data_IF_483722569536
#
_entry.id   IF_483722569536
#
_cell.length_a   1.000
_cell.length_b   1.000
_cell.length_c   1.000
_cell.angle_alpha   90.00
_cell.angle_beta   90.00
_cell.angle_gamma   90.00
#
_symmetry.space_group_name_H-M   'P 1'
#
loop_
_entity.id
_entity.type
_entity.pdbx_description
1 polymer ?
#
# COMPACT_ATOMS: atom_id res chain seq x y z
N UNK A 1 -37.00 0.51 27.49
CA UNK A 1 -35.49 -0.68 27.11
C UNK A 1 -34.38 0.17 27.27
N UNK A 2 -33.31 -0.94 27.74
CA UNK A 2 -31.89 -0.96 27.40
C UNK A 2 -31.24 -0.39 26.68
N UNK A 3 -30.32 0.87 26.93
CA UNK A 3 -29.31 1.18 25.75
C UNK A 3 -29.01 0.04 24.46
N UNK A 4 -28.25 -0.96 25.49
CA UNK A 4 -28.07 -1.84 24.62
C UNK A 4 -28.70 -3.20 23.61
N UNK A 5 -29.94 -2.51 23.78
CA UNK A 5 -30.99 -3.43 22.94
C UNK A 5 -31.67 -2.88 21.82
N UNK A 6 -31.22 -1.27 22.59
CA UNK A 6 -32.22 -0.10 21.34
C UNK A 6 -30.88 -0.36 20.44
N UNK A 7 -29.41 -0.19 20.63
CA UNK A 7 -28.29 -0.37 19.46
C UNK A 7 -28.75 -1.33 18.49
N UNK A 8 -28.98 -2.67 19.34
CA UNK A 8 -29.12 -3.66 18.83
C UNK A 8 -30.55 -4.07 17.06
N UNK A 9 -31.47 -3.57 18.07
CA UNK A 9 -32.71 -3.67 16.99
C UNK A 9 -32.71 -2.20 15.92
N UNK A 10 -31.65 -1.48 16.38
CA UNK A 10 -31.63 -0.19 15.26
C UNK A 10 -30.65 -0.98 13.99
N UNK A 11 -29.42 -1.76 14.81
CA UNK A 11 -28.45 -1.88 13.74
C UNK A 11 -29.12 -3.06 12.94
N UNK A 12 -29.90 -4.03 13.43
CA UNK A 12 -30.54 -5.06 12.90
C UNK A 12 -31.63 -4.74 11.54
N UNK A 13 -31.93 -3.30 12.04
CA UNK A 13 -33.62 -2.43 11.14
C UNK A 13 -34.82 -2.71 11.49
N UNK A 14 -34.55 -3.07 12.74
CA UNK A 14 -35.58 -3.74 13.80
C UNK A 14 -36.85 -2.47 14.71
N UNK A 15 -36.32 -1.42 14.66
CA UNK A 15 -37.24 -0.21 14.87
C UNK A 15 -38.31 -0.15 13.86
N UNK A 16 -39.78 -0.28 14.30
CA UNK A 16 -40.46 -0.32 13.09
C UNK A 16 -40.82 1.17 13.03
N UNK A 17 -41.93 1.91 12.28
CA UNK A 17 -41.77 3.10 11.84
C UNK A 17 -40.71 3.55 11.10
N UNK A 18 -39.48 3.25 11.57
CA UNK A 18 -38.29 3.86 11.03
C UNK A 18 -37.41 3.29 10.11
N UNK A 19 -36.84 2.24 10.34
CA UNK A 19 -36.22 1.09 9.61
C UNK A 19 -36.36 0.99 8.40
N UNK A 20 -37.62 0.74 8.20
CA UNK A 20 -38.46 0.31 6.86
C UNK A 20 -39.44 1.41 6.41
N UNK A 21 -39.50 2.48 6.78
CA UNK A 21 -39.89 3.61 5.90
C UNK A 21 -38.42 4.32 4.97
N UNK A 22 -39.40 4.70 3.43
CA UNK A 22 -38.43 4.65 2.42
C UNK A 22 -38.63 6.47 2.39
N UNK A 23 -40.20 6.86 3.46
CA UNK A 23 -40.35 8.40 3.39
C UNK A 23 -39.11 8.86 5.26
N UNK A 24 -38.80 8.25 5.95
CA UNK A 24 -38.06 8.45 7.38
C UNK A 24 -36.83 8.71 6.65
N UNK A 25 -35.96 7.15 6.22
CA UNK A 25 -34.99 7.70 5.71
C UNK A 25 -35.06 8.39 4.76
N UNK A 26 -35.55 9.50 3.99
CA UNK A 26 -35.26 10.16 3.02
C UNK A 26 -35.38 11.50 3.79
N UNK A 27 -35.94 11.39 4.93
CA UNK A 27 -35.88 12.68 5.95
C UNK A 27 -35.05 12.63 6.55
N UNK A 28 -34.20 11.44 7.38
CA UNK A 28 -32.26 11.41 7.56
C UNK A 28 -31.54 11.95 6.86
N UNK A 29 -31.91 11.65 5.27
CA UNK A 29 -30.89 12.30 4.58
C UNK A 29 -31.13 14.11 4.11
N UNK A 30 -31.97 14.39 4.23
CA UNK A 30 -32.37 15.68 4.15
C UNK A 30 -31.93 16.41 5.92
N UNK A 31 -31.51 15.89 7.02
CA UNK A 31 -31.32 16.16 8.14
C UNK A 31 -29.39 16.14 8.07
N UNK A 32 -29.09 15.37 7.53
CA UNK A 32 -27.88 15.58 7.52
C UNK A 32 -26.99 16.15 6.21
N UNK A 33 -27.69 16.59 5.49
CA UNK A 33 -27.72 17.64 4.31
C UNK A 33 -27.78 18.96 4.57
N UNK A 34 -29.03 19.19 5.86
CA UNK A 34 -28.83 20.25 6.82
C UNK A 34 -30.22 21.29 6.00
N UNK A 35 -31.18 20.44 5.05
CA UNK A 35 -32.04 20.35 4.41
C UNK A 35 -33.18 20.33 5.49
N UNK A 36 -33.10 20.43 6.62
CA UNK A 36 -34.51 19.83 7.56
C UNK A 36 -34.24 19.93 8.87
N UNK A 37 -34.37 20.81 10.05
CA UNK A 37 -33.97 21.10 11.24
C UNK A 37 -34.12 19.81 11.91
N UNK A 38 -33.21 19.63 12.73
CA UNK A 38 -33.23 18.73 13.64
C UNK A 38 -34.04 18.69 14.77
N UNK A 39 -35.14 19.72 15.33
CA UNK A 39 -36.57 19.98 15.76
C UNK A 39 -37.42 18.66 15.07
N UNK A 40 -37.55 19.74 13.59
CA UNK A 40 -38.40 18.83 12.75
C UNK A 40 -38.41 17.18 12.65
N UNK A 41 -36.99 16.94 12.47
CA UNK A 41 -36.96 15.36 12.54
C UNK A 41 -37.62 14.55 13.98
N UNK A 42 -36.77 15.39 14.89
CA UNK A 42 -37.05 14.66 16.41
C UNK A 42 -38.79 14.76 16.39
N UNK A 43 -39.32 15.77 15.70
CA UNK A 43 -41.17 16.05 16.00
C UNK A 43 -41.56 14.72 15.36
N UNK A 44 -40.85 14.47 14.01
CA UNK A 44 -41.46 13.47 12.85
C UNK A 44 -41.01 12.03 13.59
N UNK A 45 -39.95 11.78 14.21
CA UNK A 45 -39.18 11.01 14.96
C UNK A 45 -40.65 10.74 16.18
N UNK A 46 -40.94 11.29 17.19
CA UNK A 46 -41.69 11.07 18.20
C UNK A 46 -43.20 10.54 17.60
N UNK A 47 -43.58 10.61 16.58
CA UNK A 47 -44.70 10.71 16.10
C UNK A 47 -44.64 9.19 15.36
N UNK A 48 -43.49 8.85 14.97
CA UNK A 48 -43.96 7.19 14.03
C UNK A 48 -42.97 6.28 14.86
N UNK A 49 -42.33 6.88 15.85
CA UNK A 49 -41.81 6.02 16.72
C UNK A 49 -43.32 4.96 17.85
N UNK A 50 -43.13 3.71 16.88
CA UNK A 50 -44.87 3.42 17.53
C UNK A 50 -44.55 2.97 19.04
N UNK A 51 -43.11 2.77 19.40
CA UNK A 51 -43.44 1.82 20.26
C UNK A 51 -42.58 3.37 21.60
N UNK A 52 -43.59 3.42 22.46
CA UNK A 52 -42.84 4.40 23.81
C UNK A 52 -42.01 4.03 24.37
N UNK A 53 -40.98 2.96 24.16
CA UNK A 53 -40.24 2.55 24.96
C UNK A 53 -38.53 2.79 23.86
N UNK A 54 -38.90 3.68 23.09
CA UNK A 54 -37.42 4.16 22.10
C UNK A 54 -37.72 5.47 22.49
N UNK A 55 -36.09 5.97 22.67
CA UNK A 55 -36.11 7.78 22.95
C UNK A 55 -35.99 7.68 21.03
N UNK A 56 -36.35 9.09 19.88
CA UNK A 56 -35.93 9.36 19.40
C UNK A 56 -34.63 10.36 19.31
N UNK A 57 -34.19 10.86 20.51
CA UNK A 57 -32.89 11.25 20.55
C UNK A 57 -32.02 10.37 20.39
N UNK A 58 -32.25 9.29 21.16
CA UNK A 58 -30.68 8.53 21.13
C UNK A 58 -30.83 7.63 19.51
N UNK A 59 -31.94 7.41 18.91
CA UNK A 59 -31.93 6.64 17.66
C UNK A 59 -31.02 7.89 16.41
N UNK A 60 -31.14 9.42 16.95
CA UNK A 60 -31.03 10.01 16.35
C UNK A 60 -29.45 10.26 16.37
N UNK A 61 -29.03 10.05 17.55
CA UNK A 61 -27.47 10.30 17.91
C UNK A 61 -27.15 8.75 17.16
N UNK A 62 -27.77 7.70 16.95
CA UNK A 62 -27.42 6.58 16.22
C UNK A 62 -26.64 7.19 14.69
N UNK A 63 -27.64 7.52 14.04
CA UNK A 63 -27.51 7.99 13.15
C UNK A 63 -26.84 9.40 12.74
N UNK A 64 -26.54 10.11 13.91
CA UNK A 64 -25.26 11.24 13.62
C UNK A 64 -23.88 10.31 13.63
N UNK A 65 -24.15 9.36 14.09
CA UNK A 65 -22.71 8.38 14.05
C UNK A 65 -22.53 7.93 12.49
N UNK A 66 -23.41 7.37 12.07
CA UNK A 66 -23.65 7.04 10.73
C UNK A 66 -22.83 7.99 9.58
N UNK A 67 -23.57 9.55 9.85
CA UNK A 67 -23.63 10.44 9.02
C UNK A 67 -21.93 11.11 9.30
N UNK A 68 -21.27 11.03 10.48
CA UNK A 68 -19.57 11.61 11.00
C UNK A 68 -18.96 10.23 9.79
N UNK A 69 -19.06 8.89 10.40
CA UNK A 69 -18.47 7.58 8.96
C UNK A 69 -18.87 7.88 8.12
N UNK A 70 -19.68 8.46 7.46
CA UNK A 70 -20.26 8.59 5.61
C UNK A 70 -19.22 9.69 5.63
N UNK A 71 -19.27 10.77 6.69
CA UNK A 71 -17.90 11.69 5.69
C UNK A 71 -16.78 11.76 6.16
N UNK A 72 -16.43 11.03 6.87
CA UNK A 72 -14.94 10.34 7.00
C UNK A 72 -14.80 9.55 5.42
N UNK A 73 -15.81 8.37 4.96
CA UNK A 73 -15.51 7.36 4.26
C UNK A 73 -15.36 8.00 2.86
N UNK A 74 -16.19 9.01 2.35
CA UNK A 74 -16.29 10.02 1.16
C UNK A 74 -15.29 10.77 1.17
N UNK A 75 -14.76 11.86 2.09
CA UNK A 75 -13.70 12.20 1.97
C UNK A 75 -11.93 11.59 1.84
N UNK A 76 -12.41 9.90 2.60
CA UNK A 76 -11.11 9.47 2.07
C UNK A 76 -11.19 8.97 0.63
N UNK A 77 -12.20 8.76 0.02
CA UNK A 77 -12.01 8.60 -1.39
C UNK A 77 -12.08 9.47 -1.96
N UNK A 78 -12.32 10.90 -1.79
CA UNK A 78 -12.17 11.80 -2.37
C UNK A 78 -10.82 12.11 -2.44
N UNK A 79 -10.05 12.07 -1.38
CA UNK A 79 -8.80 11.92 -1.95
C UNK A 79 -7.60 11.08 -2.23
N UNK A 80 -8.40 9.50 -2.35
CA UNK A 80 -8.14 8.48 -3.06
C UNK A 80 -8.39 8.73 -4.47
N UNK A 81 -9.15 9.81 -5.43
CA UNK A 81 -9.13 10.22 -6.38
C UNK A 81 -8.04 11.10 -6.83
N UNK A 82 -7.74 11.93 -6.33
CA UNK A 82 -6.36 12.90 -6.17
C UNK A 82 -5.02 11.95 -6.20
N UNK A 83 -4.76 11.52 -4.93
CA UNK A 83 -3.75 10.52 -4.76
C UNK A 83 -3.66 9.25 -6.12
N UNK A 84 -4.45 8.58 -6.57
CA UNK A 84 -4.12 7.61 -7.18
C UNK A 84 -3.31 8.34 -9.07
N UNK A 85 -3.40 9.75 -8.69
CA UNK A 85 -2.73 9.95 -10.33
C UNK A 85 -1.33 9.60 -9.94
N UNK A 86 -0.49 9.88 -8.56
CA UNK A 86 0.60 9.52 -8.21
C UNK A 86 1.51 8.33 -8.72
N UNK A 87 0.20 7.25 -8.40
CA UNK A 87 1.17 6.32 -9.01
C UNK A 87 1.69 6.17 -10.42
N UNK A 88 2.47 5.33 -10.33
CA UNK A 88 3.44 5.07 -11.94
C UNK A 88 2.15 4.63 -13.15
N UNK A 89 0.93 3.02 -12.13
CA UNK A 89 -0.03 2.63 -12.84
C UNK A 89 -1.42 3.44 -12.42
N UNK A 90 -1.93 3.48 -13.57
CA UNK A 90 -3.81 4.06 -13.23
C UNK A 90 -4.07 3.61 -12.08
N UNK A 91 -4.40 3.83 -10.97
CA UNK A 91 -5.47 4.33 -10.02
C UNK A 91 -6.61 4.48 -10.09
N UNK A 92 -6.80 5.51 -10.91
CA UNK A 92 -8.47 6.07 -10.85
C UNK A 92 -9.26 5.65 -11.19
N UNK A 93 -9.23 4.13 -11.95
CA UNK A 93 -10.66 3.12 -12.09
C UNK A 93 -10.38 2.50 -10.40
N UNK A 94 -9.54 2.46 -10.03
CA UNK A 94 -9.77 1.56 -8.39
C UNK A 94 -10.45 2.58 -7.44
N UNK A 95 -10.03 3.93 -7.41
CA UNK A 95 -10.64 4.85 -6.83
C UNK A 95 -11.70 5.30 -7.01
N UNK A 96 -12.39 5.28 -8.18
CA UNK A 96 -13.76 5.48 -8.91
C UNK A 96 -14.81 4.47 -8.25
N UNK A 97 -14.29 3.07 -8.36
CA UNK A 97 -14.91 1.81 -7.76
C UNK A 97 -15.47 2.31 -6.22
N UNK A 98 -14.72 2.46 -5.77
CA UNK A 98 -15.16 3.21 -4.26
C UNK A 98 -16.39 4.54 -4.38
N UNK A 99 -16.29 5.16 -5.64
CA UNK A 99 -17.55 6.65 -5.22
C UNK A 99 -18.96 5.89 -5.49
N UNK A 100 -18.55 4.68 -7.07
CA UNK A 100 -20.02 3.71 -6.92
C UNK A 100 -20.25 2.93 -5.69
N UNK A 101 -19.34 2.78 -5.25
CA UNK A 101 -20.27 1.74 -3.89
C UNK A 101 -20.73 2.46 -2.93
N UNK A 102 -20.08 4.04 -2.66
CA UNK A 102 -20.59 4.86 -1.38
C UNK A 102 -22.20 5.13 -2.49
N UNK A 103 -21.66 5.83 -3.44
CA UNK A 103 -23.45 5.99 -3.78
C UNK A 103 -24.68 5.19 -4.22
N UNK A 104 -24.38 4.13 -4.46
CA UNK A 104 -25.11 2.93 -4.30
C UNK A 104 -25.34 2.42 -2.71
N UNK A 105 -24.58 2.74 -1.85
CA UNK A 105 -24.98 2.34 -0.57
C UNK A 105 -26.07 3.50 -0.01
N UNK A 106 -25.62 4.36 0.01
CA UNK A 106 -26.23 5.88 0.10
C UNK A 106 -27.74 5.43 -0.24
N UNK A 107 -27.96 5.17 -1.50
CA UNK A 107 -29.33 5.08 -2.55
C UNK A 107 -29.94 3.73 -1.99
N UNK A 108 -29.22 2.52 -1.47
CA UNK A 108 -30.03 1.49 -0.73
C UNK A 108 -30.40 1.54 0.65
N UNK A 109 -29.79 2.77 1.09
CA UNK A 109 -29.79 3.33 2.86
C UNK A 109 -30.98 4.37 3.22
N UNK A 110 -30.67 5.04 2.07
CA UNK A 110 -31.87 6.40 2.46
C UNK A 110 -32.76 6.25 1.37
N UNK A 111 -32.88 6.02 -0.19
CA UNK A 111 -33.94 6.21 -1.10
C UNK A 111 -34.55 4.77 -0.68
N UNK A 112 -33.92 3.68 -0.75
CA UNK A 112 -34.82 2.15 -1.20
C UNK A 112 -35.43 1.43 0.55
N UNK A 113 -34.64 2.03 1.49
CA UNK A 113 -35.12 1.37 2.68
C UNK A 113 -34.44 0.12 2.72
N UNK A 114 -33.68 -0.38 1.98
CA UNK A 114 -33.48 -2.08 1.70
C UNK A 114 -31.85 -2.13 1.62
N UNK A 115 -31.51 -1.61 2.86
CA UNK A 115 -30.28 -1.71 3.55
C UNK A 115 -30.39 -1.26 5.32
N UNK A 116 -29.87 -2.00 6.40
CA UNK A 116 -29.81 -2.12 7.54
C UNK A 116 -29.02 -1.17 7.99
N UNK A 117 -28.95 -0.54 9.32
CA UNK A 117 -27.92 0.36 9.96
C UNK A 117 -26.23 -0.79 9.78
N UNK A 118 -26.92 -1.54 10.01
CA UNK A 118 -25.44 -2.46 10.18
C UNK A 118 -24.65 -3.20 8.94
N UNK A 119 -25.20 -3.24 7.97
CA UNK A 119 -24.98 -3.38 6.61
C UNK A 119 -24.21 -2.01 5.97
N UNK A 120 -24.98 -0.76 5.96
CA UNK A 120 -24.47 0.33 6.01
C UNK A 120 -23.24 0.98 6.49
N UNK A 121 -23.06 1.12 7.62
CA UNK A 121 -21.88 1.12 8.58
C UNK A 121 -20.80 0.20 7.88
N UNK A 122 -21.01 -1.37 7.95
CA UNK A 122 -20.04 -2.55 7.33
C UNK A 122 -19.39 -1.78 5.72
N UNK A 123 -20.27 -1.49 4.88
CA UNK A 123 -19.40 -0.96 3.47
C UNK A 123 -19.00 0.48 3.93
N UNK A 124 -19.44 1.61 4.70
CA UNK A 124 -18.45 2.41 4.51
C UNK A 124 -17.91 2.13 5.08
N UNK A 125 -17.00 1.10 6.34
CA UNK A 125 -16.13 1.11 6.87
C UNK A 125 -15.32 0.28 6.41
N UNK A 126 -15.58 -0.63 5.59
CA UNK A 126 -14.73 -1.34 4.55
C UNK A 126 -14.38 -0.37 3.16
N UNK A 127 -15.05 0.71 2.51
CA UNK A 127 -15.03 1.42 1.95
C UNK A 127 -13.80 2.46 2.43
N UNK A 128 -13.99 3.00 3.94
CA UNK A 128 -12.85 3.86 4.55
C UNK A 128 -11.34 3.14 4.98
N UNK A 129 -11.66 1.99 5.44
CA UNK A 129 -10.39 1.06 5.96
C UNK A 129 -9.17 0.56 4.30
N UNK A 130 -10.18 0.30 3.58
CA UNK A 130 -9.63 -0.24 2.21
C UNK A 130 -9.31 1.26 1.02
N UNK A 131 -9.66 2.36 0.82
CA UNK A 131 -9.57 3.75 0.58
C UNK A 131 -8.11 4.26 0.69
N UNK A 132 -8.30 4.50 2.23
CA UNK A 132 -7.04 4.61 2.94
C UNK A 132 -5.61 3.64 2.65
N UNK A 133 -5.82 2.45 2.65
CA UNK A 133 -4.61 1.17 2.13
C UNK A 133 -4.13 1.76 1.05
N UNK A 134 -5.53 2.05 0.18
CA UNK A 134 -4.74 2.08 -1.55
C UNK A 134 -4.41 3.58 -1.60
N UNK A 135 -5.40 4.44 -0.90
CA UNK A 135 -3.88 6.07 -0.57
C UNK A 135 -2.65 5.46 -0.43
N UNK A 136 -2.25 4.86 0.77
CA UNK A 136 -0.61 4.73 1.06
C UNK A 136 -0.17 3.91 -0.21
N UNK A 137 -0.19 2.72 -0.66
CA UNK A 137 0.02 1.92 -1.64
C UNK A 137 0.22 2.76 -2.62
N UNK A 138 -0.66 3.68 -3.12
CA UNK A 138 -0.26 4.55 -4.28
C UNK A 138 0.74 5.75 -4.42
N UNK A 139 1.09 5.90 -2.81
CA UNK A 139 2.03 7.55 -2.46
C UNK A 139 3.33 6.35 -2.29
N UNK A 140 3.32 4.88 -2.22
CA UNK A 140 4.74 4.27 -1.93
C UNK A 140 5.03 3.24 -3.56
N UNK A 141 3.92 3.52 -4.18
CA UNK A 141 4.70 3.43 -5.65
C UNK A 141 5.40 4.48 -6.11
N UNK A 142 4.80 6.09 -5.73
CA UNK A 142 5.04 6.74 -6.26
C UNK A 142 6.64 6.54 -6.21
N UNK A 143 7.08 6.79 -4.91
CA UNK A 143 8.39 7.03 -3.77
C UNK A 143 8.91 5.57 -4.24
N UNK A 144 8.66 4.79 -4.47
CA UNK A 144 9.46 3.71 -5.28
C UNK A 144 9.91 3.91 -6.46
N UNK A 145 9.07 4.27 -7.75
CA UNK A 145 9.31 4.40 -9.00
C UNK A 145 10.32 5.87 -9.22
N UNK A 146 9.71 7.00 -8.08
CA UNK A 146 10.54 8.23 -7.70
C UNK A 146 12.37 7.56 -7.92
N UNK A 147 12.23 7.15 -6.30
CA UNK A 147 13.56 5.97 -6.00
C UNK A 147 14.52 5.22 -6.51
N UNK A 148 13.65 4.44 -7.68
CA UNK A 148 14.65 3.78 -8.64
C UNK A 148 14.66 4.75 -10.00
N UNK A 149 14.07 5.67 -10.11
CA UNK A 149 15.01 6.85 -11.19
C UNK A 149 15.85 7.28 -11.00
N UNK A 150 15.74 7.94 -9.60
CA UNK A 150 16.88 8.68 -8.58
C UNK A 150 18.46 7.16 -8.61
N UNK A 151 17.93 6.02 -8.42
CA UNK A 151 19.56 5.35 -8.63
C UNK A 151 19.45 4.94 -9.94
N UNK A 152 18.90 4.99 -10.86
CA UNK A 152 19.71 5.45 -12.32
C UNK A 152 20.50 6.14 -12.32
N UNK A 153 20.09 7.48 -11.87
CA UNK A 153 20.67 8.55 -12.51
C UNK A 153 22.26 8.32 -11.65
N UNK A 154 21.66 7.82 -10.34
CA UNK A 154 22.98 7.96 -9.55
C UNK A 154 23.97 6.54 -10.38
N UNK A 155 23.74 5.94 -10.78
CA UNK A 155 24.60 4.59 -11.38
C UNK A 155 24.81 5.49 -13.30
N UNK A 156 24.62 6.86 -13.04
CA UNK A 156 25.13 7.12 -14.46
C UNK A 156 24.43 5.91 -15.99
N UNK A 157 23.35 5.12 -15.49
CA UNK A 157 22.99 4.59 -16.55
C UNK A 157 21.53 4.52 -16.72
N UNK A 158 20.67 4.76 -18.15
CA UNK A 158 19.51 4.97 -17.77
C UNK A 158 19.10 3.45 -17.69
N UNK A 159 17.60 3.34 -16.74
CA UNK A 159 17.19 2.02 -16.67
C UNK A 159 16.14 1.92 -17.58
N UNK A 160 15.50 1.10 -17.83
CA UNK A 160 13.65 1.12 -18.90
C UNK A 160 12.94 1.15 -17.76
N UNK A 161 12.30 2.27 -17.31
CA UNK A 161 11.66 2.77 -16.23
C UNK A 161 9.91 2.20 -16.68
N UNK A 162 10.40 1.67 -18.12
CA UNK A 162 8.70 1.67 -18.88
C UNK A 162 8.44 0.04 -18.22
N UNK A 163 9.58 -1.10 -18.91
CA UNK A 163 9.86 -2.02 -18.41
C UNK A 163 9.42 -2.36 -16.84
N UNK A 164 10.24 -1.54 -16.08
CA UNK A 164 10.03 -1.58 -14.13
C UNK A 164 8.22 -1.53 -13.93
N UNK A 165 7.92 -0.32 -14.30
CA UNK A 165 6.50 -0.22 -14.21
C UNK A 165 5.63 -1.60 -14.62
N UNK A 166 5.77 -1.98 -15.59
CA UNK A 166 4.79 -3.11 -16.07
C UNK A 166 5.18 -4.19 -15.36
N UNK A 167 6.26 -4.53 -14.81
CA UNK A 167 6.62 -5.95 -14.08
C UNK A 167 7.09 -6.00 -12.92
N UNK A 168 6.91 -4.77 -12.02
CA UNK A 168 7.35 -4.59 -10.89
C UNK A 168 5.78 -4.42 -9.55
N UNK A 169 4.79 -3.08 -10.43
CA UNK A 169 4.03 -2.45 -10.14
C UNK A 169 2.77 -3.48 -10.38
N UNK A 170 1.87 -3.77 -9.27
CA UNK A 170 0.91 -4.47 -9.91
C UNK A 170 -0.43 -3.88 -10.97
N UNK A 171 -0.42 -4.80 -12.41
CA UNK A 171 -1.59 -4.01 -13.30
C UNK A 171 -2.77 -4.00 -13.04
N UNK A 172 -3.17 -4.67 -12.42
CA UNK A 172 -4.53 -5.11 -11.82
C UNK A 172 -4.57 -3.81 -11.26
N UNK A 173 -6.21 -3.27 -10.95
CA UNK A 173 -6.96 -2.68 -10.04
C UNK A 173 -7.29 -3.15 -8.46
N UNK A 174 -6.24 -2.60 -7.95
CA UNK A 174 -6.65 -2.97 -6.19
C UNK A 174 -7.48 -3.16 -5.62
N UNK A 175 -8.48 -2.54 -6.07
CA UNK A 175 -10.13 -2.98 -5.55
C UNK A 175 -10.16 -4.47 -5.47
N UNK A 176 -9.77 -5.27 -6.88
CA UNK A 176 -10.21 -6.43 -6.75
C UNK A 176 -9.12 -7.32 -5.85
N UNK A 177 -8.34 -6.64 -5.48
CA UNK A 177 -7.26 -7.54 -4.90
C UNK A 177 -7.74 -7.70 -3.44
N UNK A 178 -7.82 -8.73 -2.47
CA UNK A 178 -7.87 -9.35 -0.91
C UNK A 178 -7.35 -8.19 -0.19
N UNK A 179 -8.13 -7.80 1.33
CA UNK A 179 -6.96 -7.35 2.05
C UNK A 179 -5.89 -7.62 2.16
N UNK A 180 -5.48 -8.91 2.37
CA UNK A 180 -4.41 -9.93 2.38
C UNK A 180 -3.65 -9.51 2.00
N UNK A 181 -3.78 -9.83 0.82
CA UNK A 181 -3.21 -9.23 -0.92
C UNK A 181 -2.73 -7.72 -1.30
N UNK A 182 -3.46 -6.87 -0.30
CA UNK A 182 -3.27 -5.35 -0.42
C UNK A 182 -1.91 -5.22 0.52
N UNK A 183 -2.08 -5.93 1.86
CA UNK A 183 -1.41 -5.07 2.76
C UNK A 183 0.40 -6.03 2.61
N UNK A 184 0.04 -7.15 1.74
CA UNK A 184 1.62 -8.15 1.66
C UNK A 184 2.25 -6.99 0.57
N UNK A 185 1.43 -6.50 -0.23
CA UNK A 185 2.21 -5.93 -1.56
C UNK A 185 2.91 -4.44 -0.90
N UNK A 186 1.81 -3.94 -0.02
CA UNK A 186 2.40 -3.19 0.94
C UNK A 186 3.56 -3.08 1.85
N UNK A 187 3.30 -3.91 2.31
CA UNK A 187 4.80 -4.78 2.69
C UNK A 187 5.90 -4.65 2.13
N UNK A 188 5.60 -5.16 1.04
CA UNK A 188 7.00 -5.59 -0.45
C UNK A 188 7.31 -4.02 -0.81
N UNK A 189 6.35 -3.24 -1.27
CA UNK A 189 7.07 -1.82 -1.26
C UNK A 189 7.44 -0.47 -0.26
N UNK A 190 6.97 -0.88 0.74
CA UNK A 190 7.71 -0.29 2.14
C UNK A 190 9.12 -1.37 2.12
N UNK A 191 9.23 -2.55 1.92
CA UNK A 191 10.50 -3.33 2.35
C UNK A 191 11.69 -2.64 0.74
N UNK A 192 11.00 -2.29 -0.05
CA UNK A 192 11.82 -1.88 -1.64
C UNK A 192 11.94 -0.27 -1.02
N UNK A 193 11.43 0.69 -0.49
CA UNK A 193 11.47 1.91 -0.34
C UNK A 193 12.35 1.75 0.80
N UNK A 194 12.55 0.84 1.95
CA UNK A 194 13.43 1.26 2.66
C UNK A 194 14.95 0.53 1.87
N UNK A 195 15.36 -0.40 1.27
CA UNK A 195 16.50 -0.87 0.76
C UNK A 195 16.56 -0.06 -0.15
N UNK A 196 15.86 0.48 -1.24
CA UNK A 196 16.52 1.61 -1.94
C UNK A 196 16.93 3.06 -1.53
N UNK A 197 16.64 3.57 -0.19
CA UNK A 197 17.10 4.40 0.50
C UNK A 197 18.36 4.55 0.92
N UNK A 198 18.59 3.31 1.45
CA UNK A 198 20.39 2.58 1.69
C UNK A 198 20.77 2.43 0.61
N UNK A 199 20.65 2.04 -0.27
CA UNK A 199 20.94 2.08 -1.62
C UNK A 199 21.52 3.05 -2.32
N UNK A 200 20.54 4.10 -2.51
CA UNK A 200 20.92 5.56 -3.02
C UNK A 200 21.99 5.87 -2.20
N UNK A 201 22.03 6.09 -0.85
CA UNK A 201 22.91 6.63 0.31
C UNK A 201 24.27 6.03 0.13
N UNK A 202 24.08 4.73 -0.15
CA UNK A 202 25.78 3.96 -0.78
C UNK A 202 26.26 4.46 -1.96
N UNK A 203 25.46 4.97 -2.27
CA UNK A 203 25.68 5.29 -4.38
C UNK A 203 26.19 6.64 -3.98
N UNK A 204 25.22 7.59 -3.43
CA UNK A 204 26.00 8.92 -3.33
C UNK A 204 27.19 8.85 -2.56
N UNK A 205 27.65 8.36 -1.16
CA UNK A 205 29.01 7.93 -0.77
C UNK A 205 29.72 7.70 -1.77
N UNK A 206 29.77 6.62 -2.28
CA UNK A 206 30.64 6.54 -3.63
C UNK A 206 31.32 7.25 -4.31
N UNK A 207 29.89 8.15 -5.09
CA UNK A 207 30.34 9.09 -5.91
C UNK A 207 31.44 10.34 -5.05
N UNK A 208 30.65 10.88 -3.55
CA UNK A 208 31.45 11.46 -3.48
C UNK A 208 32.73 11.35 -2.90
N UNK A 209 33.55 9.77 -2.97
CA UNK A 209 35.02 9.54 -2.75
C UNK A 209 35.37 9.35 -4.27
N UNK A 210 34.97 10.09 -5.28
CA UNK A 210 35.48 9.61 -6.81
C UNK A 210 35.26 8.33 -7.91
N UNK A 211 34.61 7.19 -6.77
CA UNK A 211 34.09 6.13 -6.92
C UNK A 211 33.12 6.10 -8.28
N UNK A 212 33.49 5.71 -9.27
CA UNK A 212 32.15 5.40 -9.99
C UNK A 212 31.16 4.10 -9.94
N UNK A 213 29.78 4.84 -9.40
CA UNK A 213 28.82 4.15 -8.79
C UNK A 213 29.05 2.27 -9.84
N UNK A 214 29.14 2.17 -10.67
CA UNK A 214 29.07 0.89 -10.74
C UNK A 214 29.79 0.16 -10.17
N UNK A 215 31.14 0.37 -9.46
CA UNK A 215 32.18 -0.41 -8.44
C UNK A 215 31.18 -1.40 -7.48
N UNK A 216 30.04 -0.75 -7.38
CA UNK A 216 29.27 -1.56 -6.17
C UNK A 216 29.19 -2.81 -6.49
N UNK A 217 29.34 -3.17 -7.98
CA UNK A 217 29.14 -4.94 -8.79
C UNK A 217 30.29 -5.60 -8.21
N UNK A 218 31.06 -4.82 -7.40
CA UNK A 218 32.46 -5.80 -7.23
C UNK A 218 31.98 -6.46 -5.96
N UNK A 219 31.35 -6.33 -4.84
CA UNK A 219 30.78 -6.55 -3.64
C UNK A 219 29.64 -7.65 -3.98
N UNK A 220 28.93 -8.17 -5.63
CA UNK A 220 28.54 -9.17 -5.86
C UNK A 220 28.78 -10.51 -5.02
N UNK A 221 29.96 -10.93 -4.49
CA UNK A 221 30.28 -12.28 -4.14
C UNK A 221 29.74 -12.17 -2.75
N UNK A 222 29.12 -11.22 -2.08
CA UNK A 222 28.86 -10.84 -0.69
C UNK A 222 27.45 -11.40 -0.74
N UNK A 223 26.85 -11.34 -1.61
CA UNK A 223 25.43 -11.55 -1.82
C UNK A 223 25.28 -13.38 -1.66
N UNK A 224 26.42 -13.98 -2.65
CA UNK A 224 26.40 -15.59 -2.35
C UNK A 224 26.83 -15.93 -0.93
N UNK A 225 27.22 -15.10 -0.48
CA UNK A 225 27.82 -15.51 1.15
C UNK A 225 26.44 -15.55 1.86
N UNK A 226 25.65 -14.09 1.89
CA UNK A 226 24.26 -14.12 2.38
C UNK A 226 23.15 -14.98 2.06
N UNK A 227 23.46 -15.34 0.75
CA UNK A 227 21.98 -16.30 0.18
C UNK A 227 22.63 -18.00 1.07
N UNK A 228 23.76 -17.76 1.15
CA UNK A 228 24.29 -19.53 1.90
C UNK A 228 24.70 -19.24 3.39
N UNK A 229 23.60 -18.85 3.87
CA UNK A 229 23.81 -18.42 5.21
C UNK A 229 24.92 -17.82 5.99
N UNK A 230 25.43 -17.04 5.55
CA UNK A 230 26.45 -15.94 6.09
C UNK A 230 27.80 -17.10 5.58
N UNK A 231 28.06 -17.98 5.06
CA UNK A 231 29.30 -18.89 5.00
C UNK A 231 30.08 -18.56 3.87
N UNK A 232 31.29 -18.54 4.32
CA UNK A 232 32.19 -17.32 3.60
C UNK A 232 32.92 -18.65 2.19
N UNK A 233 32.81 -20.17 1.98
CA UNK A 233 33.25 -20.57 1.81
C UNK A 233 33.39 -20.76 0.55
N UNK A 234 32.97 -20.16 -0.29
CA UNK A 234 32.77 -19.51 -1.90
C UNK A 234 33.57 -19.00 -2.12
N UNK A 235 35.08 -18.00 -1.40
CA UNK A 235 35.60 -16.92 -1.92
C UNK A 235 36.90 -17.39 -2.20
N UNK A 236 37.42 -16.60 -3.17
CA UNK A 236 38.69 -17.31 -3.59
C UNK A 236 39.49 -16.34 -2.32
N UNK A 237 40.94 -17.12 -2.09
CA UNK A 237 41.87 -16.14 -0.90
C UNK A 237 42.44 -14.35 -0.79
N UNK A 238 42.45 -13.83 -2.09
CA UNK A 238 42.22 -12.62 -3.20
C UNK A 238 41.29 -12.01 -2.77
N UNK A 239 40.04 -12.34 -2.81
CA UNK A 239 38.88 -11.93 -2.49
C UNK A 239 38.60 -11.65 -1.14
N UNK A 240 38.48 -13.01 -0.07
CA UNK A 240 38.52 -13.20 0.72
C UNK A 240 39.12 -12.35 1.86
N UNK A 241 40.76 -11.77 1.63
CA UNK A 241 41.47 -10.89 2.04
C UNK A 241 40.78 -9.00 2.08
N UNK A 242 40.88 -9.23 0.90
CA UNK A 242 39.96 -8.08 0.40
C UNK A 242 38.57 -7.27 0.96
N UNK A 243 37.62 -8.35 0.98
CA UNK A 243 36.84 -8.60 1.89
C UNK A 243 36.50 -8.06 3.58
N UNK A 244 37.64 -8.89 4.27
CA UNK A 244 38.38 -8.77 5.87
C UNK A 244 39.06 -7.12 5.49
N UNK A 245 39.84 -6.83 4.87
CA UNK A 245 40.69 -5.17 5.00
C UNK A 245 39.25 -4.38 4.71
N UNK A 246 38.33 -4.45 4.24
CA UNK A 246 37.30 -3.62 4.08
C UNK A 246 36.30 -3.71 5.12
N UNK A 247 36.35 -4.82 6.02
CA UNK A 247 35.57 -4.86 7.45
C UNK A 247 34.07 -5.34 7.04
N UNK A 248 34.06 -6.23 5.71
CA UNK A 248 32.78 -6.72 5.39
C UNK A 248 32.60 -8.45 6.15
N UNK A 249 33.69 -8.82 6.21
CA UNK A 249 33.83 -10.01 6.76
C UNK A 249 34.64 -10.24 7.54
N UNK A 250 34.70 -11.01 8.72
CA UNK A 250 35.22 -11.71 9.89
C UNK A 250 35.38 -12.95 10.59
N UNK A 251 36.52 -13.57 9.88
CA UNK A 251 36.74 -15.21 9.76
C UNK A 251 35.33 -15.45 8.92
N UNK A 252 34.59 -16.71 9.15
CA UNK A 252 33.69 -17.13 8.52
C UNK A 252 32.03 -16.24 8.00
N UNK A 253 32.19 -15.31 8.59
CA UNK A 253 31.18 -14.51 8.20
C UNK A 253 30.89 -13.21 7.80
N UNK A 254 29.73 -12.80 7.57
CA UNK A 254 29.66 -11.45 6.93
C UNK A 254 29.12 -10.18 8.28
N UNK A 255 30.13 -8.84 8.32
CA UNK A 255 29.69 -8.45 9.46
C UNK A 255 28.25 -7.75 8.99
N UNK A 256 27.67 -6.92 10.25
CA UNK A 256 26.39 -6.30 9.63
C UNK A 256 26.60 -5.09 8.72
N UNK A 257 27.54 -4.50 8.66
CA UNK A 257 28.12 -3.71 7.38
C UNK A 257 28.38 -4.57 5.92
N UNK A 258 28.95 -5.53 6.07
CA UNK A 258 28.98 -6.82 4.91
C UNK A 258 27.21 -7.55 4.86
N UNK A 259 26.53 -7.76 5.68
CA UNK A 259 25.48 -7.97 5.33
C UNK A 259 24.11 -6.90 5.08
N UNK A 260 24.35 -5.49 5.10
CA UNK A 260 23.69 -4.39 5.03
C UNK A 260 24.14 -3.99 3.63
N UNK A 261 25.45 -4.02 2.62
CA UNK A 261 25.98 -4.30 1.60
C UNK A 261 25.40 -5.10 0.68
N UNK A 262 25.54 -6.40 1.00
CA UNK A 262 24.49 -7.54 -0.06
C UNK A 262 23.44 -7.62 0.00
N UNK A 263 22.99 -7.13 0.67
CA UNK A 263 21.24 -6.54 0.74
C UNK A 263 21.24 -5.78 -0.22
N UNK A 264 21.62 -4.34 -0.57
CA UNK A 264 21.73 -3.75 -1.00
C UNK A 264 22.34 -3.73 -2.59
N UNK A 265 23.55 -4.99 -2.97
CA UNK A 265 23.65 -5.18 -4.14
C UNK A 265 22.44 -6.31 -4.83
N UNK A 266 21.87 -7.10 -3.30
CA UNK A 266 20.89 -7.97 -3.81
C UNK A 266 19.78 -7.06 -4.75
N UNK A 267 19.29 -5.94 -4.02
CA UNK A 267 18.29 -4.73 -4.12
C UNK A 267 18.74 -4.61 -5.69
N UNK A 268 19.85 -3.92 -6.14
CA UNK A 268 19.81 -3.49 -7.64
C UNK A 268 19.87 -4.30 -8.51
N UNK A 269 20.76 -5.57 -8.36
CA UNK A 269 20.30 -6.84 -9.04
C UNK A 269 19.31 -6.89 -9.39
N UNK A 270 18.23 -7.26 -8.55
CA UNK A 270 16.92 -7.21 -8.73
C UNK A 270 16.27 -6.07 -9.68
N UNK A 271 16.10 -4.88 -8.89
CA UNK A 271 15.67 -3.85 -10.21
C UNK A 271 15.99 -3.94 -11.45
N UNK A 272 17.37 -4.57 -12.03
CA UNK A 272 17.94 -4.63 -13.19
C UNK A 272 17.36 -5.96 -14.04
N UNK A 273 17.32 -6.96 -13.15
CA UNK A 273 16.45 -8.37 -13.93
C UNK A 273 15.17 -7.97 -14.43
N UNK A 274 14.39 -7.10 -13.39
CA UNK A 274 12.87 -6.66 -13.72
C UNK A 274 13.34 -5.12 -14.98
N UNK A 275 13.84 -4.51 -14.83
CA UNK A 275 14.33 -3.67 -15.59
C UNK A 275 15.04 -3.75 -17.36
N UNK A 276 15.54 -5.01 -17.46
CA UNK A 276 16.18 -5.54 -18.56
C UNK A 276 17.31 -5.91 -18.38
N UNK A 277 17.47 -6.84 -18.03
CA UNK A 277 18.84 -7.25 -17.96
C UNK A 277 19.99 -7.46 -18.70
N UNK A 278 20.12 -7.42 -19.86
CA UNK A 278 21.43 -7.10 -20.86
C UNK A 278 22.51 -6.01 -20.63
N UNK A 279 21.91 -4.64 -20.22
CA UNK A 279 22.40 -3.36 -20.18
C UNK A 279 23.01 -3.55 -18.81
N UNK A 280 22.60 -4.89 -17.73
CA UNK A 280 23.08 -4.05 -16.10
C UNK A 280 24.13 -5.12 -15.93
N UNK A 281 23.97 -6.17 -16.80
CA UNK A 281 25.34 -7.52 -16.79
C UNK A 281 25.92 -6.76 -17.15
N UNK A 282 26.25 -5.76 -18.60
CA UNK A 282 27.20 -5.12 -18.68
C UNK A 282 27.49 -4.13 -17.83
N UNK A 283 26.58 -3.84 -16.70
CA UNK A 283 27.09 -2.82 -15.67
C UNK A 283 28.30 -3.02 -14.26
N UNK A 284 28.33 -4.61 -14.61
CA UNK A 284 28.58 -5.62 -12.91
C UNK A 284 29.44 -6.02 -13.80
N UNK A 285 29.93 -6.36 -14.97
CA UNK A 285 30.97 -7.52 -15.76
C UNK A 285 31.58 -5.81 -15.80
N UNK A 286 32.73 -6.40 -15.67
CA UNK A 286 33.92 -5.18 -15.60
C UNK A 286 34.57 -5.47 -17.30
N UNK A 287 34.75 -5.34 -18.54
CA UNK A 287 35.47 -5.83 -19.94
C UNK A 287 36.90 -5.90 -19.07
N UNK A 288 37.39 -5.90 -18.09
CA UNK A 288 38.56 -6.19 -17.42
C UNK A 288 38.60 -8.02 -16.29
N UNK A 289 37.94 -8.67 -17.41
CA UNK A 289 38.37 -10.07 -16.12
C UNK A 289 37.63 -10.93 -17.23
N UNK A 290 38.28 -12.06 -17.96
CA UNK A 290 37.33 -13.46 -18.13
C UNK A 290 36.78 -14.10 -17.07
N UNK A 291 36.00 -14.10 -16.81
CA UNK A 291 35.23 -15.67 -15.98
C UNK A 291 35.20 -16.34 -16.68
N UNK A 292 36.10 -17.41 -16.64
CA UNK A 292 35.93 -18.72 -16.89
C UNK A 292 34.67 -19.34 -16.26
N UNK A 293 33.70 -19.88 -17.61
CA UNK A 293 32.79 -20.28 -17.30
C UNK A 293 32.99 -21.99 -16.17
N UNK A 294 32.69 -21.85 -15.40
CA UNK A 294 32.56 -23.01 -14.59
C UNK A 294 31.19 -23.83 -15.09
N UNK A 295 31.62 -24.53 -16.23
CA UNK A 295 30.96 -25.26 -16.40
C UNK A 295 30.47 -26.64 -15.14
N UNK A 296 29.88 -26.96 -14.35
CA UNK A 296 30.32 -28.60 -13.54
C UNK A 296 29.92 -29.28 -14.23
N UNK A 297 31.39 -29.79 -14.75
CA UNK A 297 31.16 -31.26 -15.14
C UNK A 297 30.34 -32.44 -14.42
N UNK A 298 29.09 -32.49 -15.17
CA UNK A 298 28.92 -34.17 -15.14
C UNK A 298 29.50 -35.04 -15.06
N UNK A 299 30.27 -35.40 -14.25
CA UNK A 299 30.58 -37.12 -13.98
C UNK A 299 30.11 -37.09 -12.80
#
# INVERSE_FOLDING_TARGET
MSPEELVKRWLEGKIHGYSDSTYFRALLKRARDKRVSEEKLLFEMDRRLSDREVDPLEVLNLEKGIWKLEEEAKSSVRIYIVMSVLSPVDRRTSAKFYEIILEESEYLYYEKARMSPKEYINRLRNTLERSKLEIDISILESNVFNMIKEISQLMERPLDLTRFKLKFFVSENLYKLSSEELEEYRRVLRTVSRLGRTASKYLRIMKNKGHHPSKIGELRPLTSILLNNNKVNLLSDEVYEKFQEMGLISGKRLTDLGEELSRVVLFLDSIARISGKKKWEELFHSPSGREERINPSLD
#
